data_IF_502106175863
#
_entry.id   IF_502106175863
#
_cell.length_a   1.000
_cell.length_b   1.000
_cell.length_c   1.000
_cell.angle_alpha   90.00
_cell.angle_beta   90.00
_cell.angle_gamma   90.00
#
_symmetry.space_group_name_H-M   'P 1'
#
loop_
_entity.id
_entity.type
_entity.pdbx_description
1 polymer ?
#
# COMPACT_ATOMS: atom_id res chain seq x y z
N UNK A 1 -14.71 8.48 0.25
CA UNK A 1 -14.39 6.91 1.22
C UNK A 1 -15.95 7.08 1.84
N UNK A 2 -16.93 5.76 1.87
CA UNK A 2 -18.21 6.66 2.48
C UNK A 2 -17.54 6.69 4.47
N UNK A 3 -17.73 7.97 5.39
CA UNK A 3 -17.58 7.77 6.28
C UNK A 3 -17.79 7.21 7.78
N UNK A 4 -17.02 5.91 7.26
CA UNK A 4 -17.10 5.23 8.31
C UNK A 4 -16.44 5.11 10.25
N UNK A 5 -16.62 6.82 10.36
CA UNK A 5 -16.43 6.69 11.66
C UNK A 5 -17.58 6.93 12.57
N UNK A 6 -18.95 6.59 12.03
CA UNK A 6 -19.98 6.48 13.13
C UNK A 6 -19.98 4.55 13.51
N UNK A 7 -19.90 4.11 12.19
CA UNK A 7 -19.84 2.89 12.32
C UNK A 7 -19.37 1.58 13.22
N UNK A 8 -19.71 0.56 13.72
CA UNK A 8 -19.48 -0.28 14.58
C UNK A 8 -18.46 -1.32 13.72
N UNK A 9 -17.24 -1.80 14.72
CA UNK A 9 -15.67 -2.00 13.47
C UNK A 9 -16.52 -3.74 12.60
N UNK A 10 -17.48 -4.05 12.92
CA UNK A 10 -18.20 -5.09 11.60
C UNK A 10 -18.46 -4.63 11.02
N UNK A 11 -19.63 -3.69 10.77
CA UNK A 11 -19.92 -2.80 9.44
C UNK A 11 -19.16 -2.17 8.47
N UNK A 12 -17.88 -1.46 9.58
CA UNK A 12 -16.87 -0.83 8.96
C UNK A 12 -16.02 -2.15 7.84
N UNK A 13 -15.55 -2.92 8.60
CA UNK A 13 -15.08 -3.81 7.86
C UNK A 13 -15.90 -4.08 6.63
N UNK A 14 -17.01 -4.96 6.76
CA UNK A 14 -17.89 -5.34 5.49
C UNK A 14 -18.17 -4.27 4.04
N UNK A 15 -18.15 -2.90 4.57
CA UNK A 15 -18.36 -2.04 4.02
C UNK A 15 -16.94 -1.66 2.90
N UNK A 16 -16.19 -1.54 3.93
CA UNK A 16 -15.00 -1.59 3.09
C UNK A 16 -14.18 -2.67 2.06
N UNK A 17 -14.76 -4.04 2.55
CA UNK A 17 -14.63 -5.02 1.69
C UNK A 17 -15.54 -4.91 0.61
N UNK A 18 -17.17 -4.53 1.24
CA UNK A 18 -17.82 -4.34 -0.68
C UNK A 18 -17.25 -2.90 -1.64
N UNK A 19 -16.51 -2.32 -1.17
CA UNK A 19 -16.33 -1.38 -1.47
C UNK A 19 -14.89 -1.45 -2.37
N UNK A 20 -13.98 -2.72 -1.93
CA UNK A 20 -12.91 -2.74 -2.46
C UNK A 20 -13.35 -4.52 -3.94
N UNK A 21 -13.89 -4.74 -3.45
CA UNK A 21 -15.06 -6.02 -4.51
C UNK A 21 -15.84 -5.13 -5.25
N UNK A 22 -16.17 -4.19 -5.42
CA UNK A 22 -16.94 -3.37 -6.17
C UNK A 22 -15.96 -2.55 -7.38
N UNK A 23 -14.66 -2.65 -6.82
CA UNK A 23 -13.44 -1.60 -7.41
C UNK A 23 -12.49 -2.79 -8.29
N UNK A 24 -12.48 -2.29 -9.43
CA UNK A 24 -11.44 -3.23 -10.64
C UNK A 24 -10.32 -3.57 -9.99
N UNK A 25 -10.12 -5.00 -10.32
CA UNK A 25 -9.05 -5.58 -9.93
C UNK A 25 -7.53 -4.89 -10.38
N UNK A 26 -6.81 -4.93 -9.53
CA UNK A 26 -5.58 -4.41 -10.20
C UNK A 26 -4.82 -5.30 -10.87
N UNK A 27 -4.16 -4.12 -11.68
CA UNK A 27 -3.03 -4.44 -13.11
C UNK A 27 -2.09 -5.97 -12.69
N UNK A 28 -1.33 -6.94 -13.51
CA UNK A 28 -0.27 -7.59 -12.77
C UNK A 28 0.48 -6.98 -12.72
N UNK A 29 1.40 -7.05 -12.01
CA UNK A 29 2.79 -6.62 -11.76
C UNK A 29 3.47 -6.79 -13.50
N UNK A 30 3.83 -5.83 -13.44
CA UNK A 30 5.14 -5.49 -15.16
C UNK A 30 6.44 -6.13 -14.69
N UNK A 31 6.57 -6.34 -13.20
CA UNK A 31 7.97 -6.78 -12.86
C UNK A 31 8.40 -7.58 -11.83
N UNK A 32 9.02 -8.51 -11.60
CA UNK A 32 9.05 -9.50 -10.87
C UNK A 32 9.17 -9.20 -9.30
N UNK A 33 8.53 -9.59 -8.24
CA UNK A 33 8.37 -9.36 -6.89
C UNK A 33 10.44 -8.63 -6.40
N UNK A 34 10.41 -7.41 -5.77
CA UNK A 34 11.59 -6.80 -5.24
C UNK A 34 12.60 -6.58 -6.40
N UNK A 35 12.51 -6.85 -7.36
CA UNK A 35 13.64 -6.27 -8.62
C UNK A 35 13.60 -3.89 -8.71
N UNK A 36 12.18 -4.19 -8.80
CA UNK A 36 12.35 -2.37 -7.84
C UNK A 36 12.71 -1.85 -6.36
N UNK A 37 13.58 -2.77 -5.82
CA UNK A 37 14.08 -2.68 -4.14
C UNK A 37 14.78 -1.72 -4.58
N UNK A 38 15.14 -0.59 -3.78
CA UNK A 38 16.07 0.13 -4.04
C UNK A 38 17.37 -0.51 -3.78
N UNK A 39 18.40 -0.60 -4.57
CA UNK A 39 19.58 -1.22 -4.09
C UNK A 39 20.30 0.20 -3.24
N UNK A 40 19.99 -0.04 -2.14
CA UNK A 40 20.94 0.94 -1.02
C UNK A 40 22.51 0.90 -1.25
N UNK A 41 23.15 2.33 -2.21
CA UNK A 41 24.00 2.86 -1.98
C UNK A 41 24.93 3.17 -0.93
N UNK A 42 24.97 1.97 -0.46
CA UNK A 42 25.59 1.41 1.15
C UNK A 42 27.08 2.56 1.40
N UNK A 43 27.43 3.47 0.88
CA UNK A 43 28.44 4.38 1.00
C UNK A 43 28.31 5.55 1.05
N UNK A 44 27.24 6.62 0.86
CA UNK A 44 27.01 7.74 0.49
C UNK A 44 26.57 8.65 1.82
N UNK A 45 25.37 7.44 2.50
CA UNK A 45 24.32 8.14 3.04
C UNK A 45 25.35 8.38 4.97
N UNK A 46 26.31 8.32 4.79
CA UNK A 46 27.31 8.86 6.08
C UNK A 46 28.66 9.78 5.59
N UNK A 47 28.80 10.53 4.80
CA UNK A 47 29.42 11.00 3.91
C UNK A 47 28.83 12.61 4.34
N UNK A 48 27.56 13.05 4.17
CA UNK A 48 27.31 14.44 4.64
C UNK A 48 27.51 14.82 6.39
N UNK A 49 28.20 13.61 7.04
CA UNK A 49 28.74 14.16 8.51
C UNK A 49 30.32 14.41 8.76
N UNK A 50 31.16 14.11 7.64
CA UNK A 50 32.25 14.03 7.56
C UNK A 50 32.80 15.34 6.71
#
# INVERSE_FOLDING_TARGET
MANTKSLSREERKAEKRAARKKQAPKKPRDYARGSKKPKVKKLARGQAKR
#
